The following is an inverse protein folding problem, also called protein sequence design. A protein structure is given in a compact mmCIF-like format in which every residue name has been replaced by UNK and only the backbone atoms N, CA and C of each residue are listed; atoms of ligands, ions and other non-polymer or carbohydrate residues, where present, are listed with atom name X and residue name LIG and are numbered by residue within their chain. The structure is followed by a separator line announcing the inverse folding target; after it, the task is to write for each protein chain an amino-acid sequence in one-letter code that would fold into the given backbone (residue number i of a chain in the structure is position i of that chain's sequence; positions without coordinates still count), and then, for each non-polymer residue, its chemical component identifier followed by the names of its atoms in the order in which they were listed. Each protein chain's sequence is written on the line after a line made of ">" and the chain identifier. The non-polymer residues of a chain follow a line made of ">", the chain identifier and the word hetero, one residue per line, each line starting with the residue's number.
data_IF_569945001055
#
_entry.id   IF_569945001055
#
_cell.length_a   1.000
_cell.length_b   1.000
_cell.length_c   1.000
_cell.angle_alpha   90.00
_cell.angle_beta   90.00
_cell.angle_gamma   90.00
#
_symmetry.space_group_name_H-M   'P 1'
#
loop_
_entity.id
_entity.type
_entity.pdbx_description
1 polymer ?
#
# COMPACT_ATOMS: atom_id res chain seq x y z
N UNK A 1 44.67 20.52 1.47
CA UNK A 1 43.05 21.36 1.57
C UNK A 1 42.83 21.75 2.90
N UNK A 2 43.34 23.59 2.55
CA UNK A 2 42.68 23.95 4.02
C UNK A 2 41.02 23.74 4.36
N UNK A 3 40.86 23.19 5.90
CA UNK A 3 39.75 23.29 6.35
C UNK A 3 38.97 24.00 6.09
N UNK A 4 37.32 24.19 5.45
CA UNK A 4 36.40 25.00 5.15
C UNK A 4 35.99 26.01 6.17
N UNK A 5 35.62 27.42 5.97
CA UNK A 5 35.76 27.78 6.60
C UNK A 5 33.74 29.01 6.59
N UNK A 6 33.59 29.48 8.17
CA UNK A 6 32.59 30.03 7.54
C UNK A 6 32.58 31.01 6.35
N UNK A 7 33.45 31.71 5.66
CA UNK A 7 33.08 32.24 3.98
C UNK A 7 32.88 31.31 3.06
N UNK A 8 33.44 30.25 3.40
CA UNK A 8 33.57 28.98 2.07
C UNK A 8 31.44 28.52 2.51
N UNK A 9 31.16 28.45 3.41
CA UNK A 9 30.00 27.84 3.70
C UNK A 9 29.35 29.24 3.22
N UNK A 10 29.23 30.10 3.75
CA UNK A 10 28.44 31.79 3.24
C UNK A 10 28.25 31.25 1.42
N UNK A 11 29.26 31.16 0.85
CA UNK A 11 29.53 31.24 -0.62
C UNK A 11 28.62 30.52 -0.95
N UNK A 12 28.92 29.06 -0.08
CA UNK A 12 28.24 27.69 -0.89
C UNK A 12 26.74 27.87 -1.03
N UNK A 13 26.31 28.80 0.24
CA UNK A 13 25.15 28.48 0.73
C UNK A 13 24.08 30.06 0.02
N UNK A 14 24.76 30.76 -0.13
CA UNK A 14 24.33 32.05 -0.97
C UNK A 14 23.59 33.15 0.07
N UNK A 15 24.44 33.08 1.39
CA UNK A 15 23.92 33.95 2.53
C UNK A 15 25.23 34.53 2.89
N UNK A 16 24.72 35.66 3.96
CA UNK A 16 25.90 36.62 4.80
C UNK A 16 26.79 35.21 5.81
N UNK A 17 27.98 35.62 6.03
CA UNK A 17 28.91 35.04 7.06
C UNK A 17 28.22 35.25 8.39
N UNK A 18 27.49 36.44 8.47
CA UNK A 18 27.07 36.50 9.97
C UNK A 18 25.45 35.58 10.07
N UNK A 19 24.94 34.96 9.05
CA UNK A 19 23.91 34.07 8.97
C UNK A 19 24.50 33.12 9.46
N UNK A 20 25.56 32.64 8.25
CA UNK A 20 26.14 31.22 9.20
C UNK A 20 26.52 30.88 10.25
N UNK A 21 26.88 32.04 10.96
CA UNK A 21 27.91 32.13 12.06
C UNK A 21 26.43 32.16 13.39
N UNK A 22 25.28 32.81 13.04
CA UNK A 22 24.34 32.19 13.60
C UNK A 22 23.57 31.30 13.41
N UNK A 23 23.77 30.64 12.42
CA UNK A 23 22.59 29.15 12.19
C UNK A 23 24.22 28.22 12.93
N UNK A 24 25.26 28.24 12.83
CA UNK A 24 26.33 27.13 13.21
C UNK A 24 26.31 27.61 14.52
N UNK A 25 26.46 28.49 15.45
CA UNK A 25 26.50 28.75 16.49
C UNK A 25 24.52 28.88 17.18
N UNK A 26 23.95 28.18 16.71
CA UNK A 26 22.16 27.79 17.55
C UNK A 26 21.99 29.10 17.69
N UNK A 27 21.91 30.10 17.50
CA UNK A 27 21.77 31.73 17.94
C UNK A 27 20.43 31.97 17.68
N UNK A 28 19.66 31.11 16.58
CA UNK A 28 17.71 31.68 16.58
C UNK A 28 18.15 32.95 15.53
N UNK A 29 16.52 32.98 15.33
CA UNK A 29 16.57 34.32 14.37
C UNK A 29 16.74 34.10 12.75
N UNK A 30 16.79 33.34 12.49
CA UNK A 30 17.40 32.82 11.53
C UNK A 30 15.92 32.51 10.38
N UNK A 31 15.65 32.96 9.54
CA UNK A 31 14.35 32.09 8.84
C UNK A 31 15.01 30.39 8.43
N UNK A 32 13.94 29.58 8.51
CA UNK A 32 14.20 28.26 8.40
C UNK A 32 14.52 27.56 7.32
N UNK A 33 14.38 28.26 6.17
CA UNK A 33 14.96 28.34 4.41
C UNK A 33 16.53 28.45 4.65
N UNK A 34 16.81 29.20 5.34
CA UNK A 34 18.25 29.90 4.95
C UNK A 34 19.16 29.18 6.16
N UNK A 35 18.47 28.73 7.38
CA UNK A 35 19.25 27.52 8.08
C UNK A 35 19.52 26.26 7.07
N UNK A 36 18.37 25.69 6.48
CA UNK A 36 18.79 24.81 5.62
C UNK A 36 19.49 24.47 4.70
N UNK A 37 19.81 26.05 4.18
CA UNK A 37 20.91 26.22 2.61
C UNK A 37 22.38 26.08 3.66
N UNK A 38 22.25 26.60 4.54
CA UNK A 38 23.70 27.03 5.50
C UNK A 38 24.43 25.53 5.78
N UNK A 39 23.28 24.92 6.86
CA UNK A 39 23.71 23.20 6.58
C UNK A 39 23.80 22.15 5.62
N UNK A 40 23.10 22.18 4.73
CA UNK A 40 22.93 21.98 4.00
C UNK A 40 24.87 22.33 2.84
N UNK A 41 24.97 23.34 2.92
CA UNK A 41 26.26 23.72 2.44
C UNK A 41 27.66 23.64 2.93
N UNK A 42 27.48 24.11 4.79
CA UNK A 42 28.39 23.20 5.92
C UNK A 42 28.73 21.04 5.44
N UNK A 43 27.62 20.62 5.30
CA UNK A 43 27.73 19.29 5.42
C UNK A 43 28.37 18.67 3.57
N UNK A 44 28.38 19.72 2.80
CA UNK A 44 29.17 19.39 1.16
C UNK A 44 30.78 19.85 1.21
N UNK A 45 30.51 20.61 1.93
CA UNK A 45 32.07 20.89 2.07
C UNK A 45 32.42 20.16 3.36
N UNK A 46 32.13 19.11 3.86
CA UNK A 46 32.88 18.52 5.27
C UNK A 46 32.89 19.27 6.31
N UNK A 47 32.44 20.00 6.89
CA UNK A 47 32.96 21.10 8.01
C UNK A 47 32.99 20.44 9.32
N UNK A 48 34.56 20.63 10.14
CA UNK A 48 34.49 19.86 11.11
C UNK A 48 33.84 19.94 12.52
N UNK A 49 33.09 20.58 12.40
CA UNK A 49 32.38 20.80 13.41
C UNK A 49 30.96 20.05 13.76
N UNK A 50 30.13 19.87 14.82
CA UNK A 50 28.79 19.48 15.07
C UNK A 50 28.27 20.46 14.61
N UNK A 51 27.71 20.31 13.52
CA UNK A 51 26.39 21.24 13.01
C UNK A 51 25.03 20.72 13.87
N UNK A 52 24.86 22.31 14.28
CA UNK A 52 23.56 22.55 14.79
C UNK A 52 22.20 21.38 14.31
N UNK A 53 21.28 20.42 15.19
CA UNK A 53 20.51 20.06 14.67
C UNK A 53 19.12 21.07 13.95
N UNK A 54 19.03 21.00 12.97
CA UNK A 54 18.05 21.99 12.43
C UNK A 54 16.99 20.98 13.45
N UNK A 55 16.64 22.25 14.38
CA UNK A 55 15.06 22.22 14.71
C UNK A 55 13.61 22.60 13.72
N UNK A 56 13.99 21.40 12.80
CA UNK A 56 12.95 20.85 12.25
C UNK A 56 11.53 20.25 13.08
N UNK A 57 10.24 21.39 13.69
CA UNK A 57 9.20 20.85 14.52
C UNK A 57 9.07 19.29 14.05
N UNK A 58 8.51 18.29 14.83
CA UNK A 58 7.97 17.41 14.44
C UNK A 58 7.22 17.19 13.12
N UNK A 59 8.20 16.21 12.24
CA UNK A 59 7.82 16.08 10.71
C UNK A 59 6.89 15.11 11.20
N UNK A 60 4.94 15.21 10.51
CA UNK A 60 4.46 14.27 10.81
C UNK A 60 3.75 13.63 9.40
N UNK A 61 4.05 12.50 9.30
CA UNK A 61 3.28 11.51 8.55
C UNK A 61 1.70 11.32 8.14
N UNK A 62 0.90 11.65 7.75
CA UNK A 62 0.11 11.27 7.99
C UNK A 62 -0.26 9.93 7.22
N UNK A 63 -0.58 8.42 7.48
CA UNK A 63 -1.16 7.30 6.92
C UNK A 63 -2.41 6.96 6.98
N UNK A 64 -3.45 7.73 5.73
CA UNK A 64 -5.19 7.80 5.81
C UNK A 64 -5.35 6.04 5.45
N UNK A 65 -6.20 5.36 5.97
CA UNK A 65 -6.15 4.88 5.60
C UNK A 65 -7.97 4.11 5.79
N UNK A 66 -8.75 3.30 5.14
CA UNK A 66 -9.89 2.65 5.65
C UNK A 66 -10.40 1.31 6.39
N UNK A 67 -11.40 1.04 6.84
CA UNK A 67 -11.48 -0.74 7.20
C UNK A 67 -10.61 -0.69 8.68
N UNK A 68 -10.70 -0.39 9.55
CA UNK A 68 -9.78 -0.72 10.60
C UNK A 68 -9.54 -2.16 11.12
N UNK A 69 -11.11 -2.98 10.71
CA UNK A 69 -11.28 -3.89 11.09
C UNK A 69 -10.75 -5.33 10.22
N UNK A 70 -10.17 -4.94 8.99
CA UNK A 70 -9.90 -5.95 8.74
C UNK A 70 -8.79 -6.48 8.35
N UNK A 71 -8.34 -7.75 8.42
CA UNK A 71 -6.79 -8.09 8.42
C UNK A 71 -5.96 -7.49 8.08
N UNK A 72 -6.29 -7.17 7.09
CA UNK A 72 -5.40 -6.53 5.63
C UNK A 72 -4.78 -5.20 6.64
N UNK A 73 -5.82 -4.43 6.53
CA UNK A 73 -5.67 -3.01 7.08
C UNK A 73 -5.26 -3.24 8.63
N UNK A 74 -5.42 -3.55 9.39
CA UNK A 74 -4.29 -3.91 10.30
C UNK A 74 -3.53 -4.26 10.39
N UNK A 75 -2.53 -5.91 9.34
CA UNK A 75 -1.44 -5.69 9.19
C UNK A 75 -0.57 -4.52 8.77
N UNK A 76 -1.01 -3.69 7.62
CA UNK A 76 -0.27 -1.98 6.87
C UNK A 76 -0.35 -1.62 8.04
N UNK A 77 -1.29 -1.66 9.06
CA UNK A 77 -1.30 -0.18 10.22
C UNK A 77 -0.17 -0.63 11.06
N UNK A 78 -0.03 -2.14 11.12
CA UNK A 78 0.66 -2.22 12.12
C UNK A 78 2.37 -2.53 11.61
N UNK A 79 2.53 -2.55 10.23
CA UNK A 79 3.69 -2.29 9.48
C UNK A 79 4.03 -0.70 9.84
N UNK A 80 3.41 0.17 9.34
CA UNK A 80 3.62 1.68 9.83
C UNK A 80 3.92 1.67 11.33
N UNK A 81 3.54 1.12 12.08
CA UNK A 81 3.68 1.68 13.45
C UNK A 81 5.28 0.82 13.84
N UNK A 82 5.50 -0.47 13.03
CA UNK A 82 6.83 -0.62 13.58
C UNK A 82 7.66 0.32 13.03
N UNK A 83 7.65 0.73 11.79
CA UNK A 83 8.95 1.08 10.80
C UNK A 83 8.87 2.73 11.68
N UNK A 84 8.19 2.67 12.37
CA UNK A 84 8.23 4.25 12.55
C UNK A 84 8.43 4.81 14.03
N UNK A 85 8.93 3.11 14.68
CA UNK A 85 9.80 3.14 15.85
C UNK A 85 11.28 2.95 15.68
N UNK A 86 11.16 2.81 13.90
CA UNK A 86 12.94 3.00 13.85
C UNK A 86 13.37 3.97 12.91
N UNK A 87 12.53 4.75 12.77
CA UNK A 87 12.90 6.28 12.28
C UNK A 87 13.44 7.61 13.27
N UNK A 88 13.98 8.43 12.64
CA UNK A 88 14.29 9.38 13.45
C UNK A 88 13.43 10.19 14.09
N UNK A 89 13.47 10.13 15.79
CA UNK A 89 12.36 10.83 16.37
C UNK A 89 11.85 11.37 16.18
N UNK A 90 12.06 13.04 15.22
CA UNK A 90 11.58 13.86 14.81
C UNK A 90 10.31 13.17 13.62
N UNK A 91 10.39 12.24 13.57
CA UNK A 91 9.34 11.80 12.15
C UNK A 91 8.38 11.28 12.81
N UNK A 92 6.86 11.25 12.69
CA UNK A 92 5.93 11.19 13.80
C UNK A 92 5.29 10.06 12.51
N UNK A 93 4.80 8.96 12.64
CA UNK A 93 3.64 8.24 11.68
C UNK A 93 2.01 8.82 12.39
N UNK A 94 1.48 9.30 11.83
CA UNK A 94 0.27 9.12 12.16
C UNK A 94 -0.43 8.64 11.67
N UNK A 95 -1.04 7.26 12.05
CA UNK A 95 -2.32 6.33 11.45
C UNK A 95 -3.70 6.76 11.72
N UNK A 96 -4.42 7.06 10.72
CA UNK A 96 -6.03 7.52 10.82
C UNK A 96 -6.43 6.37 9.95
N UNK A 97 -7.74 6.26 10.04
CA UNK A 97 -8.93 5.97 9.62
C UNK A 97 -9.85 6.36 9.34
N UNK A 98 -10.75 6.65 8.02
CA UNK A 98 -12.00 6.95 7.66
C UNK A 98 -12.98 6.04 7.31
N UNK A 99 -13.95 6.17 6.87
CA UNK A 99 -15.52 5.44 6.61
C UNK A 99 -15.05 6.02 4.93
N UNK A 100 -15.14 4.12 4.90
CA UNK A 100 -14.98 3.73 3.16
C UNK A 100 -15.91 4.19 2.32
N UNK A 101 -17.42 4.13 2.73
CA UNK A 101 -18.25 4.58 1.96
C UNK A 101 -18.61 5.83 1.75
N UNK A 102 -17.49 6.94 2.25
CA UNK A 102 -18.00 8.74 2.90
C UNK A 102 -16.69 9.41 2.13
N UNK A 103 -16.60 9.31 0.69
CA UNK A 103 -15.75 10.09 0.33
C UNK A 103 -15.52 11.52 0.67
N UNK A 104 -16.83 12.11 0.71
CA UNK A 104 -16.80 13.91 1.10
C UNK A 104 -15.98 13.70 2.34
N UNK A 105 -16.11 12.85 3.53
CA UNK A 105 -15.26 12.45 4.74
C UNK A 105 -13.92 12.74 4.57
N UNK A 106 -13.63 11.58 3.56
CA UNK A 106 -12.26 11.17 2.97
C UNK A 106 -11.94 13.00 3.03
N UNK A 107 -12.53 12.90 1.23
CA UNK A 107 -11.78 14.40 0.88
C UNK A 107 -11.26 15.48 1.98
N UNK A 108 -12.61 15.64 2.97
CA UNK A 108 -11.96 17.02 4.39
C UNK A 108 -11.35 16.60 4.42
N UNK A 109 -10.94 15.22 5.07
CA UNK A 109 -9.70 15.04 6.06
C UNK A 109 -8.32 15.20 5.11
N UNK A 110 -8.41 14.61 3.86
CA UNK A 110 -7.50 15.06 2.88
C UNK A 110 -7.08 16.66 2.88
N UNK A 111 -7.84 17.41 2.52
CA UNK A 111 -7.95 19.48 2.90
C UNK A 111 -7.88 19.36 4.08
N UNK A 112 -8.05 18.80 5.34
CA UNK A 112 -7.19 19.65 6.65
C UNK A 112 -6.17 20.09 6.62
N UNK A 113 -6.70 21.75 6.64
CA UNK A 113 -5.17 22.55 7.33
C UNK A 113 -4.65 22.80 8.56
N UNK A 114 -5.55 22.12 9.64
CA UNK A 114 -4.64 21.69 10.84
C UNK A 114 -4.42 20.83 11.15
N UNK A 115 -3.94 20.23 10.52
CA UNK A 115 -3.08 19.05 10.27
C UNK A 115 -1.43 19.31 9.71
N UNK A 116 -0.85 20.34 10.15
CA UNK A 116 0.22 20.28 9.66
C UNK A 116 1.29 19.08 9.28
N UNK A 117 1.28 18.40 8.04
CA UNK A 117 1.75 17.15 7.72
C UNK A 117 3.21 17.61 6.26
N UNK A 118 4.21 17.01 7.01
CA UNK A 118 5.13 16.71 5.88
C UNK A 118 4.77 15.68 5.16
N UNK A 119 3.93 15.04 4.80
CA UNK A 119 3.42 13.86 4.16
C UNK A 119 2.13 13.48 4.11
N UNK A 120 1.72 13.07 3.31
CA UNK A 120 0.75 11.97 3.12
C UNK A 120 0.44 10.34 2.32
N UNK A 121 0.44 9.65 3.18
CA UNK A 121 0.40 8.12 2.76
C UNK A 121 -1.42 7.73 2.07
N UNK A 122 -1.78 7.13 1.58
CA UNK A 122 -3.25 6.98 1.63
C UNK A 122 -3.74 5.55 0.84
N UNK A 123 -4.51 4.85 1.37
CA UNK A 123 -5.18 3.82 1.08
C UNK A 123 -6.82 3.63 1.44
N UNK A 124 -6.87 4.64 0.33
CA UNK A 124 -8.54 5.08 0.71
C UNK A 124 -8.92 4.71 -0.71
N UNK A 125 -10.36 4.16 -1.09
CA UNK A 125 -11.10 4.28 -2.71
C UNK A 125 -10.70 5.23 -3.71
N UNK A 126 -11.11 4.93 -5.06
CA UNK A 126 -11.03 6.10 -5.97
C UNK A 126 -11.98 6.73 -6.50
N UNK A 127 -12.14 7.66 -5.74
CA UNK A 127 -13.22 8.82 -6.34
C UNK A 127 -12.96 9.85 -6.72
N UNK A 128 -14.06 10.63 -7.34
CA UNK A 128 -13.62 12.24 -8.18
C UNK A 128 -13.34 12.93 -7.16
N UNK A 129 -14.07 13.32 -6.07
CA UNK A 129 -13.91 13.96 -4.83
C UNK A 129 -12.49 13.58 -3.85
N UNK A 130 -12.29 12.34 -4.18
CA UNK A 130 -10.81 11.95 -3.03
C UNK A 130 -9.72 13.03 -3.94
N UNK A 131 -9.62 12.06 -5.67
CA UNK A 131 -8.66 12.94 -6.37
C UNK A 131 -8.71 13.96 -6.39
N UNK A 132 -9.57 14.88 -6.57
CA UNK A 132 -9.84 15.94 -6.40
C UNK A 132 -9.07 17.15 -4.92
N UNK A 133 -9.06 16.03 -4.00
CA UNK A 133 -8.62 16.59 -2.61
C UNK A 133 -6.98 16.11 -2.95
N UNK A 134 -7.06 15.17 -3.26
CA UNK A 134 -5.08 15.07 -3.89
C UNK A 134 -4.34 15.32 -4.23
N UNK A 135 -5.25 16.24 -6.07
CA UNK A 135 -4.76 16.88 -6.78
C UNK A 135 -4.11 18.55 -6.19
N UNK A 136 -5.42 18.89 -5.47
CA UNK A 136 -5.01 20.07 -4.47
C UNK A 136 -4.07 20.05 -3.42
N UNK A 137 -3.85 19.31 -2.60
CA UNK A 137 -2.99 19.28 -1.69
C UNK A 137 -1.46 19.13 -2.52
N UNK A 138 -1.28 18.10 -3.10
CA UNK A 138 0.19 17.66 -3.97
C UNK A 138 0.35 18.93 -4.89
N UNK A 139 -0.31 19.99 -5.26
CA UNK A 139 -0.51 21.21 -6.02
C UNK A 139 0.02 22.30 -5.06
N UNK A 140 -0.06 21.96 -3.62
CA UNK A 140 0.54 22.74 -2.30
C UNK A 140 1.76 22.76 -2.03
N UNK A 141 2.32 21.56 -2.67
CA UNK A 141 3.50 20.99 -2.39
C UNK A 141 4.07 19.45 -1.01
N UNK A 142 2.91 19.03 -0.88
CA UNK A 142 2.08 18.16 0.14
C UNK A 142 2.69 16.85 -0.56
N UNK A 143 3.88 16.42 -0.37
CA UNK A 143 4.20 14.69 -0.86
C UNK A 143 3.10 14.12 -0.70
N UNK A 144 2.38 12.67 -1.76
CA UNK A 144 1.31 12.25 -1.44
C UNK A 144 2.33 10.81 -2.45
N UNK A 145 1.59 9.48 -1.96
CA UNK A 145 2.22 8.14 -2.18
C UNK A 145 1.02 7.71 -1.56
N UNK A 146 0.07 6.89 -2.99
CA UNK A 146 -0.80 6.05 -3.03
C UNK A 146 -0.59 4.34 -2.43
N UNK A 147 -0.77 3.59 -1.29
CA UNK A 147 -0.54 2.42 -0.86
C UNK A 147 -2.00 1.53 -1.30
N UNK A 148 -1.42 0.26 -1.77
CA UNK A 148 -2.63 -1.35 -2.11
C UNK A 148 -3.38 -0.68 -3.18
N UNK A 149 -4.37 0.68 -2.85
CA UNK A 149 -4.65 1.10 -3.90
C UNK A 149 -4.78 2.31 -4.41
N UNK A 150 -4.69 2.92 -5.83
CA UNK A 150 -4.90 4.24 -6.18
C UNK A 150 -6.26 5.32 -6.49
N UNK A 151 -6.51 6.42 -5.37
CA UNK A 151 -7.02 6.95 -5.14
C UNK A 151 -6.85 8.86 -6.14
N UNK A 152 -5.82 8.54 -6.90
CA UNK A 152 -5.77 9.76 -8.07
C UNK A 152 -4.73 8.98 -9.34
N UNK A 153 -5.33 9.28 -10.45
CA UNK A 153 -4.37 8.73 -11.42
C UNK A 153 -2.97 9.87 -11.51
N UNK A 154 -3.49 10.87 -11.73
CA UNK A 154 -2.60 12.12 -12.06
C UNK A 154 -1.35 12.28 -11.43
N UNK A 155 -1.36 12.21 -9.47
CA UNK A 155 -0.78 12.60 -8.65
C UNK A 155 -0.12 11.29 -7.85
N UNK A 156 0.64 11.57 -7.14
CA UNK A 156 1.25 10.43 -6.33
C UNK A 156 1.83 9.75 -6.49
N UNK A 157 2.51 9.14 -6.15
CA UNK A 157 3.34 7.68 -6.64
C UNK A 157 2.51 6.60 -5.81
N UNK A 158 2.36 5.51 -6.88
CA UNK A 158 1.69 4.27 -6.21
C UNK A 158 2.86 3.60 -5.60
N UNK A 159 2.44 2.86 -4.91
CA UNK A 159 3.34 1.75 -4.14
C UNK A 159 2.20 0.58 -3.78
N UNK A 160 2.47 -0.53 -4.34
CA UNK A 160 1.67 -1.55 -4.53
C UNK A 160 2.33 -3.02 -5.22
N UNK A 161 1.56 -4.20 -5.42
CA UNK A 161 2.13 -5.07 -6.42
C UNK A 161 1.20 -4.81 -7.92
N UNK A 162 1.89 -5.65 -8.89
CA UNK A 162 1.31 -6.21 -10.17
C UNK A 162 -0.17 -6.43 -9.49
N UNK A 163 -1.30 -5.91 -9.91
CA UNK A 163 -2.55 -6.80 -9.31
C UNK A 163 -2.93 -7.20 -10.66
N UNK A 164 -2.55 -6.87 -12.14
CA UNK A 164 -3.11 -7.63 -12.99
C UNK A 164 -2.16 -9.23 -13.14
N UNK A 165 -1.14 -8.99 -13.16
CA UNK A 165 0.14 -10.09 -12.62
C UNK A 165 -0.54 -11.43 -11.58
N UNK A 166 -0.93 -10.80 -10.54
CA UNK A 166 -1.25 -11.64 -9.49
C UNK A 166 -2.44 -12.12 -9.84
N UNK A 167 -3.73 -11.53 -10.77
CA UNK A 167 -4.71 -12.30 -11.40
C UNK A 167 -4.55 -13.20 -12.01
N UNK A 168 -3.52 -13.15 -13.50
CA UNK A 168 -3.15 -13.98 -13.90
C UNK A 168 -2.22 -15.16 -12.87
N UNK A 169 -1.49 -14.77 -12.52
CA UNK A 169 -0.93 -16.13 -11.70
C UNK A 169 -2.05 -16.64 -10.99
N UNK A 170 -2.83 -16.58 -10.12
CA UNK A 170 -4.34 -16.94 -9.80
C UNK A 170 -5.35 -17.88 -11.01
N UNK A 171 -5.08 -17.33 -11.80
CA UNK A 171 -5.93 -18.07 -13.54
C UNK A 171 -4.64 -19.21 -13.65
N UNK A 172 -3.07 -18.81 -13.52
CA UNK A 172 -2.03 -19.75 -13.92
C UNK A 172 -2.61 -21.12 -12.70
N UNK A 173 -2.45 -21.02 -11.66
CA UNK A 173 -2.61 -21.96 -10.79
C UNK A 173 -3.91 -22.59 -10.62
N UNK A 174 -5.20 -22.29 -10.88
CA UNK A 174 -6.13 -22.70 -10.58
C UNK A 174 -6.28 -23.69 -12.48
N UNK A 175 -5.73 -23.00 -13.47
CA UNK A 175 -5.81 -23.98 -14.37
C UNK A 175 -4.91 -25.28 -14.20
N UNK A 176 -3.65 -25.38 -14.39
CA UNK A 176 -2.40 -25.90 -13.98
C UNK A 176 -2.40 -26.69 -12.67
N UNK A 177 -3.16 -26.71 -11.57
CA UNK A 177 -2.94 -27.41 -10.31
C UNK A 177 -3.98 -27.79 -9.82
N UNK A 178 -5.68 -27.70 -10.35
CA UNK A 178 -6.71 -27.97 -9.72
C UNK A 178 -6.83 -29.69 -10.58
N UNK A 179 -7.63 -30.11 -9.64
CA UNK A 179 -7.41 -31.76 -9.98
C UNK A 179 -9.17 -32.27 -10.99
N UNK A 180 -9.64 -31.17 -11.06
CA UNK A 180 -10.60 -31.32 -11.88
C UNK A 180 -10.24 -30.22 -13.62
N UNK A 181 -10.73 -30.19 -14.44
CA UNK A 181 -11.36 -29.20 -15.64
C UNK A 181 -12.39 -29.23 -15.34
N UNK A 182 -13.34 -27.63 -15.72
CA UNK A 182 -14.36 -27.35 -15.30
C UNK A 182 -14.85 -25.57 -15.41
N UNK A 183 -15.81 -25.26 -14.78
CA UNK A 183 -16.04 -23.80 -14.54
C UNK A 183 -15.15 -23.38 -13.48
N UNK A 184 -14.50 -22.06 -13.71
CA UNK A 184 -13.89 -21.32 -12.88
C UNK A 184 -14.77 -20.34 -12.21
N UNK A 185 -14.71 -19.64 -11.28
CA UNK A 185 -15.16 -18.48 -10.79
C UNK A 185 -14.30 -17.45 -10.11
N UNK A 186 -14.63 -15.93 -10.06
CA UNK A 186 -13.71 -14.86 -9.33
C UNK A 186 -15.16 -14.17 -8.18
N UNK A 187 -14.76 -13.91 -6.96
CA UNK A 187 -15.62 -13.03 -6.12
C UNK A 187 -14.22 -11.51 -5.73
N UNK A 188 -14.87 -10.58 -6.02
CA UNK A 188 -14.59 -9.48 -5.80
C UNK A 188 -15.03 -7.77 -5.32
N UNK A 189 -14.65 -6.70 -5.15
CA UNK A 189 -15.03 -5.76 -4.61
C UNK A 189 -14.68 -4.64 -5.54
N UNK A 190 -15.86 -4.44 -7.04
CA UNK A 190 -15.36 -3.71 -7.97
C UNK A 190 -14.95 -2.37 -7.85
N UNK A 191 -15.38 -1.46 -6.54
CA UNK A 191 -15.29 0.11 -6.31
C UNK A 191 -13.02 0.19 -6.13
N UNK A 192 -12.34 -1.03 -6.09
CA UNK A 192 -10.94 -1.23 -6.14
C UNK A 192 -10.49 -0.87 -7.12
N UNK A 193 -9.93 -0.11 -7.53
CA UNK A 193 -9.36 -0.69 -8.76
C UNK A 193 -8.19 -1.89 -9.12
N UNK A 194 -7.33 -2.04 -8.22
CA UNK A 194 -7.17 -2.97 -7.75
C UNK A 194 -7.61 -4.85 -7.99
N UNK A 195 -8.56 -4.71 -7.20
CA UNK A 195 -9.72 -6.18 -7.85
C UNK A 195 -10.13 -6.05 -8.82
N UNK A 196 -10.50 -4.67 -10.21
CA UNK A 196 -10.99 -4.81 -11.63
C UNK A 196 -9.03 -4.93 -12.05
N UNK A 197 -8.40 -4.53 -12.19
CA UNK A 197 -7.35 -4.66 -12.19
C UNK A 197 -6.53 -6.90 -12.55
N UNK A 198 -6.87 -7.27 -11.11
CA UNK A 198 -6.91 -8.76 -10.76
C UNK A 198 -7.75 -9.63 -11.37
N UNK A 199 -8.93 -8.97 -11.48
CA UNK A 199 -9.82 -9.63 -12.30
C UNK A 199 -9.84 -9.82 -14.03
N UNK A 200 -9.17 -8.65 -14.26
CA UNK A 200 -8.82 -8.24 -15.78
C UNK A 200 -7.59 -9.37 -16.18
N UNK A 201 -6.82 -9.74 -15.30
CA UNK A 201 -5.55 -10.66 -15.71
C UNK A 201 -6.06 -11.51 -15.30
N UNK A 202 -6.87 -12.00 -14.39
CA UNK A 202 -7.43 -13.23 -14.18
C UNK A 202 -8.28 -13.64 -15.94
N UNK A 203 -9.18 -13.23 -15.83
CA UNK A 203 -9.88 -13.31 -17.76
C UNK A 203 -9.14 -13.56 -18.65
N UNK A 204 -7.99 -12.63 -18.76
CA UNK A 204 -6.93 -12.97 -19.92
C UNK A 204 -6.26 -14.11 -20.35
N UNK A 205 -5.85 -14.52 -18.80
CA UNK A 205 -5.20 -15.58 -18.84
C UNK A 205 -5.81 -16.96 -19.68
N UNK A 206 -7.50 -16.99 -19.22
CA UNK A 206 -8.17 -17.99 -19.34
C UNK A 206 -8.72 -17.48 -21.12
N UNK A 207 -8.84 -16.63 -21.32
CA UNK A 207 -8.98 -16.09 -23.00
C UNK A 207 -7.77 -16.78 -23.41
N UNK A 208 -6.65 -16.55 -22.54
CA UNK A 208 -5.20 -16.90 -23.73
C UNK A 208 -4.93 -18.24 -23.60
N UNK A 209 -5.18 -18.76 -22.57
CA UNK A 209 -5.06 -20.73 -22.52
C UNK A 209 -6.08 -21.17 -22.14
N UNK A 210 -7.05 -21.86 -23.32
CA UNK A 210 -8.26 -22.67 -23.04
C UNK A 210 -7.58 -23.71 -22.70
N UNK A 211 -7.16 -24.67 -21.82
CA UNK A 211 -7.40 -25.41 -21.00
C UNK A 211 -8.14 -26.63 -19.90
N UNK A 212 -9.29 -26.37 -21.10
CA UNK A 212 -9.99 -27.51 -20.36
C UNK A 212 -11.12 -26.91 -19.06
N UNK A 213 -10.37 -25.75 -18.59
CA UNK A 213 -11.11 -25.08 -17.68
C UNK A 213 -11.84 -23.24 -18.33
N UNK A 214 -12.94 -22.71 -17.88
CA UNK A 214 -13.11 -21.65 -18.27
C UNK A 214 -14.01 -20.99 -16.89
N UNK A 215 -13.45 -19.08 -17.38
CA UNK A 215 -13.84 -18.29 -16.38
C UNK A 215 -15.52 -18.04 -16.97
N UNK A 216 -16.36 -18.22 -15.98
CA UNK A 216 -17.60 -18.59 -16.42
C UNK A 216 -18.17 -17.69 -15.40
N UNK A 217 -18.14 -16.69 -14.41
CA UNK A 217 -18.44 -16.46 -13.55
C UNK A 217 -17.85 -15.30 -12.58
N UNK A 218 -18.36 -13.66 -12.51
CA UNK A 218 -18.43 -13.36 -11.30
C UNK A 218 -19.11 -12.45 -10.67
N UNK A 219 -18.51 -12.43 -9.37
CA UNK A 219 -19.42 -12.56 -8.25
C UNK A 219 -19.14 -10.89 -7.32
N UNK A 220 -19.91 -10.28 -6.98
CA UNK A 220 -19.46 -9.03 -6.60
C UNK A 220 -19.78 -9.37 -4.59
N UNK A 221 -18.91 -9.91 -4.08
CA UNK A 221 -19.22 -9.55 -2.55
C UNK A 221 -19.26 -8.47 -1.75
N UNK A 222 -18.05 -7.67 -2.54
CA UNK A 222 -18.30 -5.84 -1.68
C UNK A 222 -16.80 -6.63 -0.03
N UNK A 223 -16.24 -7.53 -0.57
CA UNK A 223 -15.27 -7.58 0.44
C UNK A 223 -16.09 -7.87 1.84
N UNK A 224 -17.45 -8.36 1.85
CA UNK A 224 -18.20 -8.26 2.93
C UNK A 224 -18.43 -9.93 3.17
N UNK A 225 -18.33 -10.52 4.44
CA UNK A 225 -18.46 -11.69 4.96
C UNK A 225 -19.61 -12.32 4.54
N UNK A 226 -20.64 -11.65 4.41
CA UNK A 226 -22.09 -12.57 4.31
C UNK A 226 -22.56 -12.48 2.76
N UNK A 227 -22.24 -11.08 1.99
CA UNK A 227 -22.27 -11.27 0.48
C UNK A 227 -21.19 -12.47 -0.06
N UNK A 228 -20.39 -12.70 0.20
CA UNK A 228 -19.65 -12.97 -0.32
C UNK A 228 -19.35 -14.52 -0.22
N UNK A 229 -20.09 -14.95 0.95
CA UNK A 229 -20.73 -16.28 1.50
C UNK A 229 -21.76 -16.67 0.63
N UNK A 230 -22.74 -15.80 0.64
CA UNK A 230 -24.09 -15.76 -0.93
C UNK A 230 -23.66 -16.28 -2.15
N UNK A 231 -22.52 -15.13 -2.35
CA UNK A 231 -22.10 -15.37 -3.64
C UNK A 231 -21.56 -16.74 -4.19
N UNK A 232 -20.40 -17.30 -3.36
CA UNK A 232 -20.02 -18.70 -3.43
C UNK A 232 -20.69 -19.62 -3.24
N UNK A 233 -21.95 -19.58 -2.23
CA UNK A 233 -22.82 -20.84 -2.26
C UNK A 233 -24.12 -20.75 -3.95
N UNK A 234 -24.48 -19.61 -4.45
CA UNK A 234 -24.80 -19.37 -5.60
C UNK A 234 -24.09 -20.16 -6.86
N UNK A 235 -22.82 -19.90 -6.45
CA UNK A 235 -21.93 -20.55 -8.01
C UNK A 235 -21.87 -21.81 -7.49
N UNK A 236 -21.57 -22.50 -6.64
CA UNK A 236 -21.67 -23.91 -6.51
C UNK A 236 -23.10 -25.05 -6.76
N UNK A 237 -23.65 -24.09 -6.10
CA UNK A 237 -25.08 -24.89 -6.86
C UNK A 237 -25.27 -24.50 -8.41
N UNK A 238 -24.83 -23.41 -9.17
CA UNK A 238 -25.23 -23.46 -10.40
C UNK A 238 -24.18 -24.26 -10.98
N UNK A 239 -23.28 -24.22 -10.84
CA UNK A 239 -21.90 -24.90 -11.51
C UNK A 239 -21.43 -26.29 -10.45
N UNK A 240 -22.23 -27.37 -10.45
CA UNK A 240 -21.94 -28.26 -9.85
C UNK A 240 -20.57 -29.21 -10.41
N UNK A 241 -19.87 -28.71 -11.11
CA UNK A 241 -18.15 -29.42 -11.42
C UNK A 241 -17.82 -28.11 -11.28
N UNK A 242 -17.85 -26.59 -10.87
CA UNK A 242 -17.09 -26.66 -10.36
C UNK A 242 -15.40 -26.18 -9.41
N UNK A 243 -14.78 -26.21 -10.88
CA UNK A 243 -13.00 -26.62 -10.51
C UNK A 243 -12.52 -25.82 -9.92
N UNK A 244 -12.43 -24.06 -9.79
CA UNK A 244 -11.42 -23.39 -8.89
C UNK A 244 -12.48 -22.03 -8.50
N UNK A 245 -12.19 -21.61 -7.51
CA UNK A 245 -12.17 -20.39 -7.09
C UNK A 245 -11.06 -19.28 -7.01
N UNK A 246 -11.27 -18.12 -7.43
CA UNK A 246 -10.56 -16.72 -7.33
C UNK A 246 -11.13 -16.23 -6.23
N UNK A 247 -10.77 -15.31 -5.16
CA UNK A 247 -11.37 -14.20 -5.06
C UNK A 247 -10.08 -13.31 -4.43
N UNK A 248 -10.53 -12.23 -5.42
CA UNK A 248 -10.07 -11.14 -5.69
C UNK A 248 -9.56 -10.14 -4.45
N UNK A 249 -10.12 -10.57 -2.86
CA UNK A 249 -10.23 -9.80 -2.41
C UNK A 249 -10.45 -10.24 -0.81
N UNK A 250 -11.53 -9.77 0.22
CA UNK A 250 -11.27 -9.86 1.09
C UNK A 250 -12.20 -10.97 1.58
N UNK A 251 -12.60 -11.13 2.87
CA UNK A 251 -13.73 -11.58 3.21
C UNK A 251 -13.55 -13.99 3.17
N UNK A 252 -12.39 -13.85 2.88
CA UNK A 252 -11.96 -15.12 2.97
C UNK A 252 -12.27 -16.39 4.06
N UNK A 253 -12.46 -15.68 5.40
CA UNK A 253 -12.76 -16.62 6.25
C UNK A 253 -13.80 -17.23 6.12
N UNK A 254 -15.24 -15.91 5.45
CA UNK A 254 -16.86 -16.76 4.92
C UNK A 254 -16.32 -17.43 4.03
N UNK A 255 -15.46 -17.76 2.92
CA UNK A 255 -15.58 -18.79 1.89
C UNK A 255 -14.93 -19.93 2.04
N UNK A 256 -13.88 -19.88 3.04
CA UNK A 256 -13.54 -21.16 3.82
C UNK A 256 -14.84 -21.96 4.50
N UNK A 257 -15.40 -20.88 4.84
CA UNK A 257 -16.67 -21.80 5.79
C UNK A 257 -17.65 -22.21 4.83
N UNK A 258 -18.30 -21.80 3.73
CA UNK A 258 -18.96 -22.26 2.84
C UNK A 258 -18.13 -23.42 1.82
N UNK A 259 -16.73 -23.50 1.63
CA UNK A 259 -16.47 -24.63 1.38
C UNK A 259 -16.44 -26.10 2.39
N UNK A 260 -16.22 -25.57 3.58
CA UNK A 260 -16.00 -26.79 4.43
C UNK A 260 -17.45 -27.32 4.26
N UNK A 261 -18.42 -26.90 4.22
CA UNK A 261 -19.66 -26.70 4.91
C UNK A 261 -20.68 -27.55 3.75
N UNK A 262 -19.99 -26.95 2.39
CA UNK A 262 -20.92 -27.26 1.22
C UNK A 262 -20.07 -29.14 0.59
N UNK A 263 -20.88 -29.80 0.37
CA UNK A 263 -20.31 -31.49 0.26
C UNK A 263 -19.63 -31.28 -1.01
N UNK A 264 -19.36 -30.08 -1.94
CA UNK A 264 -18.37 -30.15 -2.94
C UNK A 264 -17.37 -29.54 -3.10
N UNK A 265 -17.17 -28.40 -1.90
CA UNK A 265 -16.61 -27.64 -1.69
C UNK A 265 -15.02 -27.62 -1.53
N UNK A 266 -14.74 -29.13 -1.07
CA UNK A 266 -13.10 -29.54 -0.97
C UNK A 266 -12.51 -30.20 -2.27
N UNK A 267 -13.29 -30.22 -3.21
CA UNK A 267 -13.08 -30.57 -5.07
C UNK A 267 -12.50 -29.27 -5.48
N UNK A 268 -12.98 -27.96 -4.76
CA UNK A 268 -12.53 -26.52 -5.24
C UNK A 268 -11.50 -26.09 -5.23
N UNK A 269 -10.64 -26.17 -6.23
CA UNK A 269 -9.21 -25.09 -6.12
C UNK A 269 -8.92 -23.88 -5.87
N UNK A 270 -8.76 -23.61 -4.64
CA UNK A 270 -8.69 -22.06 -3.71
C UNK A 270 -8.06 -21.03 -3.93
N UNK A 271 -7.99 -20.38 -4.51
CA UNK A 271 -6.83 -18.98 -4.70
C UNK A 271 -7.35 -17.67 -4.17
N UNK A 272 -6.72 -16.89 -2.65
CA UNK A 272 -7.01 -15.76 -2.74
C UNK A 272 -5.76 -14.86 -2.17
N UNK A 273 -6.24 -14.16 -1.60
CA UNK A 273 -5.15 -12.93 -1.26
C UNK A 273 -5.41 -13.06 0.32
N UNK A 274 -4.01 -12.80 1.06
CA UNK A 274 -3.32 -12.03 2.36
C UNK A 274 -3.21 -13.42 3.06
N UNK A 275 -2.22 -13.19 3.38
CA UNK A 275 -1.83 -14.54 4.68
C UNK A 275 -2.13 -13.88 5.70
N UNK A 276 -3.19 -14.65 6.39
CA UNK A 276 -3.78 -14.58 7.72
C UNK A 276 -3.89 -15.49 9.03
N UNK A 277 -4.46 -15.48 10.21
CA UNK A 277 -4.52 -16.46 10.72
C UNK A 277 -5.67 -17.90 9.89
N UNK A 278 -6.08 -16.98 9.29
CA UNK A 278 -7.66 -18.12 8.79
C UNK A 278 -6.99 -18.92 7.25
N UNK A 279 -6.04 -17.93 6.55
CA UNK A 279 -6.00 -18.09 5.32
C UNK A 279 -4.75 -18.95 5.71
N UNK A 280 -3.95 -19.03 6.82
CA UNK A 280 -2.75 -20.07 7.20
C UNK A 280 -3.77 -21.33 8.13
N UNK A 281 -4.41 -21.06 8.62
CA UNK A 281 -4.92 -22.42 8.75
C UNK A 281 -5.73 -23.25 8.05
N UNK A 282 -6.44 -22.56 7.01
CA UNK A 282 -7.56 -22.72 5.76
C UNK A 282 -6.04 -23.52 4.66
N UNK A 283 -4.97 -23.24 4.65
CA UNK A 283 -3.44 -23.66 3.50
C UNK A 283 -3.52 -25.22 4.36
N UNK A 284 -3.71 -25.12 5.66
CA UNK A 284 -2.57 -26.50 6.49
C UNK A 284 -3.95 -27.76 6.74
N UNK A 285 -4.96 -26.69 6.46
CA UNK A 285 -5.97 -27.90 6.34
C UNK A 285 -6.40 -28.23 4.68
N UNK A 286 -5.91 -27.86 3.87
CA UNK A 286 -6.40 -27.97 2.41
C UNK A 286 -7.31 -27.99 2.08
N UNK A 287 -8.35 -26.98 2.49
CA UNK A 287 -9.54 -25.90 1.92
C UNK A 287 -8.92 -25.24 1.27
N UNK A 288 -7.89 -23.95 1.21
CA UNK A 288 -7.31 -23.32 0.40
C UNK A 288 -6.09 -23.62 -0.63
N UNK A 289 -5.87 -23.53 -1.51
CA UNK A 289 -4.34 -23.99 -2.23
C UNK A 289 -3.17 -22.96 -2.11
N UNK A 290 -3.64 -21.91 -2.45
CA UNK A 290 -3.13 -20.67 -2.71
C UNK A 290 -3.41 -19.42 -1.94
N UNK A 291 -2.02 -18.86 -1.34
CA UNK A 291 -2.33 -17.75 -0.92
C UNK A 291 -1.49 -16.33 -1.54
N UNK A 292 -1.87 -15.62 -2.54
CA UNK A 292 -0.75 -14.17 -2.83
C UNK A 292 -0.73 -13.25 -1.84
N UNK A 293 -0.16 -13.20 -1.11
CA UNK A 293 0.44 -11.87 -0.54
C UNK A 293 1.08 -11.06 -0.95
N UNK A 294 0.48 -9.39 -0.66
CA UNK A 294 0.67 -8.66 -1.01
C UNK A 294 1.97 -7.89 -0.60
N UNK A 295 2.48 -8.31 0.60
CA UNK A 295 3.56 -7.87 1.45
C UNK A 295 3.62 -6.21 2.14
N UNK A 296 2.44 -6.22 3.08
CA UNK A 296 1.73 -5.05 3.36
C UNK A 296 3.05 -3.94 3.71
N UNK A 297 4.11 -5.40 4.97
CA UNK A 297 5.31 -4.50 5.22
C UNK A 297 6.07 -3.60 4.23
N UNK A 298 6.44 -4.28 3.02
CA UNK A 298 7.34 -4.20 2.17
C UNK A 298 6.66 -2.59 1.49
N UNK A 299 5.29 -2.31 1.03
CA UNK A 299 4.80 -1.56 1.08
C UNK A 299 4.84 -0.51 2.05
N UNK A 300 4.39 -0.32 2.89
CA UNK A 300 4.46 0.03 4.28
C UNK A 300 5.83 0.74 4.19
N UNK A 301 7.04 0.16 4.33
CA UNK A 301 8.17 0.76 4.42
C UNK A 301 8.70 1.48 3.17
N UNK A 302 8.42 0.94 1.78
CA UNK A 302 8.61 1.54 0.54
C UNK A 302 8.06 2.79 0.55
N UNK A 303 6.92 3.28 0.98
CA UNK A 303 5.71 4.30 1.08
C UNK A 303 7.10 5.69 1.72
N UNK A 304 7.04 5.11 3.46
CA UNK A 304 7.86 5.78 4.11
C UNK A 304 8.58 6.05 3.52
N UNK A 305 9.94 5.35 2.70
CA UNK A 305 11.16 5.97 1.83
C UNK A 305 10.92 6.83 1.37
N UNK A 306 10.19 6.94 0.22
CA UNK A 306 9.56 7.78 -0.67
C UNK A 306 9.00 9.00 -0.03
N UNK A 307 8.51 9.07 0.66
CA UNK A 307 8.17 10.46 1.48
C UNK A 307 9.49 11.25 2.26
N UNK A 308 9.93 10.14 3.19
CA UNK A 308 11.22 10.69 3.68
C UNK A 308 12.54 10.93 2.55
N UNK A 309 12.35 10.52 1.37
CA UNK A 309 13.11 10.98 0.01
C UNK A 309 12.71 12.64 -0.39
N UNK A 310 10.89 12.35 -0.66
CA UNK A 310 10.40 13.97 -0.77
C UNK A 310 10.71 14.99 -0.09
N UNK A 311 10.76 14.86 1.44
CA UNK A 311 10.85 15.48 2.37
C UNK A 311 12.13 16.28 2.54
N UNK A 312 13.14 15.14 2.05
CA UNK A 312 14.60 15.63 2.06
C UNK A 312 15.62 15.09 3.44
N UNK A 313 14.90 14.29 3.94
CA UNK A 313 15.77 13.47 5.08
C UNK A 313 16.28 12.27 4.61
N UNK A 314 16.19 11.71 3.77
CA UNK A 314 17.28 10.67 2.83
C UNK A 314 17.57 11.02 1.43
N UNK A 315 18.64 10.75 0.90
CA UNK A 315 19.72 10.87 0.05
C UNK A 315 19.15 9.35 -1.26
N UNK A 316 18.69 9.02 -0.36
CA UNK A 316 18.43 7.36 -0.93
C UNK A 316 17.38 7.33 -1.82
N UNK A 317 17.27 7.22 -3.38
CA UNK A 317 16.61 6.28 -4.24
C UNK A 317 15.81 5.24 -3.79
N UNK A 318 14.02 5.19 -3.59
CA UNK A 318 13.70 4.11 -3.10
C UNK A 318 13.36 3.57 -4.38
N UNK A 319 13.56 2.38 -4.93
CA UNK A 319 12.94 1.17 -5.65
C UNK A 319 11.51 1.41 -6.13
N UNK A 320 11.56 1.93 -7.70
CA UNK A 320 9.77 2.12 -8.50
C UNK A 320 9.49 0.84 -8.58
N UNK A 321 10.24 -0.41 -9.09
CA UNK A 321 9.68 -1.25 -9.38
C UNK A 321 8.42 -1.81 -8.39
N UNK A 322 7.02 -2.66 -8.94
CA UNK A 322 6.27 -3.13 -8.28
C UNK A 322 6.84 -4.19 -6.81
N UNK A 323 6.03 -4.08 -6.40
CA UNK A 323 6.37 -4.92 -4.76
C UNK A 323 6.38 -6.21 -5.39
N UNK A 324 6.75 -7.05 -5.35
CA UNK A 324 6.73 -8.46 -5.22
C UNK A 324 5.50 -9.09 -4.17
N UNK A 325 4.80 -9.55 -4.73
CA UNK A 325 3.74 -10.01 -4.30
C UNK A 325 4.27 -11.66 -4.29
N UNK A 326 3.99 -12.57 -2.99
CA UNK A 326 4.79 -13.97 -2.42
C UNK A 326 3.01 -14.99 -2.36
N UNK A 327 3.85 -16.05 -3.65
CA UNK A 327 2.64 -16.66 -3.55
C UNK A 327 3.19 -17.90 -2.35
N UNK A 328 1.86 -18.68 -1.69
CA UNK A 328 2.29 -18.90 0.08
C UNK A 328 1.54 -20.10 -0.59
N UNK A 329 1.68 -21.34 -0.31
CA UNK A 329 1.13 -23.10 -0.32
C UNK A 329 1.27 -23.51 1.15
N UNK A 330 0.63 -24.44 1.52
CA UNK A 330 0.63 -25.53 2.33
C UNK A 330 2.04 -25.79 2.59
N UNK A 331 3.18 -26.14 1.74
CA UNK A 331 4.23 -26.87 1.55
C UNK A 331 5.57 -25.77 2.51
N UNK A 332 5.01 -24.27 1.91
CA UNK A 332 5.70 -23.19 2.27
C UNK A 332 5.25 -21.90 3.48
N UNK A 333 4.16 -23.09 4.64
CA UNK A 333 4.38 -22.17 5.50
C UNK A 333 5.04 -22.32 6.70
#
# INVERSE_FOLDING_TARGET
>A
MSKPNYRDIALQAGVGTATVERVLNGRGGVRPELVEKVIAAARRLDYPRKLPETHRGLLRIEALMVRPDTTFYRRLSHAFELIAATLDPLVVVHRSFAEELNPEGIARRILSADLSRAGLILAVPSHPLIAAAVEKVNAQGLPVVHVVTRSSERVGEFIGIDNHAAGRTAALYISRMALRTGPVVAICHPIYQVHRDRIRGFSDYFREHSAGSSFEWLGFGGDEEHFSADRLWSALEMYPGLAGLYNAGGANSALIEVLCRHPRGRDVFFVGHELTEYTRAALRDGIMDVVLDQAPEAQARRALDVILRRIGLTEIEPDRAPIQFITITKEGL
#
